data_IF_111974362476
#
_entry.id   IF_111974362476
#
_cell.length_a   1.000
_cell.length_b   1.000
_cell.length_c   1.000
_cell.angle_alpha   90.00
_cell.angle_beta   90.00
_cell.angle_gamma   90.00
#
_symmetry.space_group_name_H-M   'P 1'
#
loop_
_entity.id
_entity.type
_entity.pdbx_description
1 polymer ?
#
# COMPACT_ATOMS: atom_id res chain seq x y z
N UNK A 1 -3.72 -9.02 14.50
CA UNK A 1 -2.58 -9.11 13.32
C UNK A 1 -2.50 -7.91 12.79
N UNK A 2 -1.19 -7.20 13.01
CA UNK A 2 -1.15 -5.74 12.58
C UNK A 2 0.06 -6.31 10.97
N UNK A 3 -0.74 -5.46 10.21
CA UNK A 3 0.48 -5.43 9.01
C UNK A 3 1.03 -4.18 8.82
N UNK A 4 2.55 -4.00 8.60
CA UNK A 4 3.20 -2.92 8.10
C UNK A 4 3.43 -3.03 6.66
N UNK A 5 2.67 -1.69 6.09
CA UNK A 5 2.68 -1.87 4.91
C UNK A 5 3.40 -0.58 3.99
N UNK A 6 4.47 -0.80 3.27
CA UNK A 6 5.14 0.15 2.99
C UNK A 6 4.67 0.32 1.47
N UNK A 7 3.60 1.17 1.09
CA UNK A 7 3.52 1.87 -0.25
C UNK A 7 4.33 2.51 -1.38
N UNK A 8 4.24 1.99 -2.23
CA UNK A 8 5.16 3.05 -3.22
C UNK A 8 4.39 3.31 -4.20
N UNK A 9 4.95 4.75 -4.45
CA UNK A 9 3.58 5.21 -6.10
C UNK A 9 4.24 5.00 -7.08
N UNK A 10 4.12 4.50 -8.30
CA UNK A 10 4.73 4.69 -9.45
C UNK A 10 4.90 5.89 -10.18
N UNK A 11 5.78 6.03 -10.07
CA UNK A 11 6.04 7.84 -10.95
C UNK A 11 6.23 8.81 -9.82
N UNK A 12 6.11 8.69 -8.80
CA UNK A 12 6.57 9.42 -7.38
C UNK A 12 6.61 8.49 -6.85
N UNK A 13 8.81 8.66 -6.96
CA UNK A 13 9.57 8.11 -6.12
C UNK A 13 9.70 8.14 -4.54
N UNK A 14 9.73 9.84 -4.12
CA UNK A 14 9.30 10.67 -3.11
C UNK A 14 7.95 10.06 -1.82
N UNK A 15 7.16 9.26 -2.97
CA UNK A 15 5.86 9.23 -2.18
C UNK A 15 5.67 7.90 -1.90
N UNK A 16 6.43 7.55 -0.62
CA UNK A 16 6.48 6.25 -0.17
C UNK A 16 6.27 6.27 1.51
N UNK A 17 5.16 5.52 1.74
CA UNK A 17 4.35 6.11 3.24
C UNK A 17 4.51 4.30 3.87
N UNK A 18 4.63 4.17 5.15
CA UNK A 18 4.56 3.09 6.08
C UNK A 18 3.40 2.66 6.84
N UNK A 19 2.47 2.45 6.43
CA UNK A 19 1.15 2.42 7.58
C UNK A 19 0.85 1.05 8.16
N UNK A 20 1.16 1.38 9.35
CA UNK A 20 0.21 -0.32 10.04
C UNK A 20 -1.80 -0.28 9.85
N UNK A 21 -1.77 -1.54 9.43
CA UNK A 21 -3.12 -1.82 9.07
C UNK A 21 -3.64 -2.80 10.01
N UNK A 22 -4.96 -2.75 10.02
CA UNK A 22 -5.84 -3.99 10.66
C UNK A 22 -5.93 -5.38 10.32
N UNK A 23 -6.09 -5.30 8.14
CA UNK A 23 -6.12 -5.94 6.95
C UNK A 23 -4.85 -5.47 6.23
N UNK A 24 -4.64 -6.76 5.44
CA UNK A 24 -4.08 -6.39 4.37
C UNK A 24 -4.57 -5.82 3.52
N UNK A 25 -4.30 -5.01 2.14
CA UNK A 25 -4.78 -4.15 0.89
C UNK A 25 -4.46 -5.45 0.12
N UNK A 26 -5.48 -5.26 -0.89
CA UNK A 26 -5.96 -5.97 -1.95
C UNK A 26 -5.22 -5.59 -3.27
N UNK A 27 -5.15 -5.82 -4.32
CA UNK A 27 -5.14 -5.70 -5.72
C UNK A 27 -6.27 -4.99 -5.79
N UNK A 28 -6.46 -3.77 -6.94
CA UNK A 28 -7.78 -3.30 -7.23
C UNK A 28 -7.99 -2.16 -5.77
N UNK A 29 -7.56 -1.91 -4.56
CA UNK A 29 -7.99 -1.56 -3.42
C UNK A 29 -7.71 -0.20 -3.63
N UNK A 30 -8.66 1.55 -3.34
CA UNK A 30 -7.75 2.22 -3.99
C UNK A 30 -7.77 2.72 -2.40
N UNK A 31 -6.34 3.36 -2.42
CA UNK A 31 -5.77 3.98 -0.84
C UNK A 31 -5.50 5.42 -0.73
N UNK A 32 -5.63 6.38 0.39
CA UNK A 32 -5.95 7.29 0.35
C UNK A 32 -4.20 7.59 1.13
N UNK A 33 -3.02 8.41 0.13
CA UNK A 33 -2.02 8.58 0.78
C UNK A 33 -1.93 10.31 0.77
N UNK A 34 -2.17 10.22 2.02
CA UNK A 34 -2.22 11.86 2.40
C UNK A 34 -3.06 12.31 1.63
N UNK A 35 -3.20 13.41 1.04
CA UNK A 35 -4.17 14.04 0.16
C UNK A 35 -4.95 13.75 -1.60
N UNK A 36 -4.39 12.43 -1.38
CA UNK A 36 -4.27 12.02 -3.18
C UNK A 36 -5.02 10.21 -2.55
N UNK A 37 -4.98 9.91 -4.33
CA UNK A 37 -6.08 8.83 -4.39
C UNK A 37 -5.22 8.03 -5.31
N UNK A 38 -4.92 6.57 -4.86
CA UNK A 38 -3.99 5.59 -5.43
C UNK A 38 -4.95 4.37 -5.61
N UNK A 39 -4.59 3.32 -6.58
CA UNK A 39 -5.49 2.02 -6.77
C UNK A 39 -3.69 1.24 -6.57
N UNK A 40 -4.21 0.33 -6.09
CA UNK A 40 -3.26 -0.46 -5.33
C UNK A 40 -3.13 -2.00 -6.72
N UNK A 41 -2.07 -2.00 -7.37
CA UNK A 41 -1.49 -2.65 -8.43
C UNK A 41 -0.91 -3.79 -7.79
N UNK A 42 -0.22 -4.22 -7.09
CA UNK A 42 0.47 -4.93 -6.32
C UNK A 42 0.69 -5.07 -4.88
N UNK A 43 0.53 -6.73 -4.10
CA UNK A 43 0.63 -6.54 -2.77
C UNK A 43 2.02 -7.85 -3.18
N UNK A 44 3.11 -7.62 -2.19
CA UNK A 44 3.85 -8.43 -2.24
C UNK A 44 4.20 -8.49 -0.80
N UNK A 45 4.44 -10.13 0.42
CA UNK A 45 4.71 -10.12 1.44
C UNK A 45 6.46 -10.45 1.51
N UNK A 46 6.48 -8.93 2.09
CA UNK A 46 7.94 -9.18 2.30
C UNK A 46 8.98 -10.21 2.92
N UNK A 47 8.21 -10.17 4.21
CA UNK A 47 8.93 -11.35 4.85
C UNK A 47 7.71 -12.18 5.58
N UNK A 48 7.63 -13.43 5.84
CA UNK A 48 6.77 -14.14 6.09
C UNK A 48 6.22 -13.62 7.53
N UNK A 49 4.97 -13.38 7.93
CA UNK A 49 4.03 -13.70 9.64
C UNK A 49 5.49 -14.03 10.36
N UNK A 50 5.86 -13.25 11.20
CA UNK A 50 5.93 -13.34 12.67
C UNK A 50 5.24 -13.53 13.53
N UNK A 51 4.76 -13.97 14.25
CA UNK A 51 4.07 -13.95 15.26
C UNK A 51 2.55 -13.00 15.01
N UNK A 52 2.42 -12.14 15.58
CA UNK A 52 0.93 -11.06 15.34
C UNK A 52 1.60 -10.10 14.70
N UNK A 53 2.89 -10.04 13.40
CA UNK A 53 2.83 -9.00 12.46
C UNK A 53 3.54 -9.51 11.09
N UNK A 54 2.98 -9.20 10.16
CA UNK A 54 3.78 -9.22 8.57
C UNK A 54 3.82 -7.49 7.96
N UNK A 55 4.74 -7.77 6.91
CA UNK A 55 5.10 -6.65 6.31
C UNK A 55 4.74 -7.27 4.67
N UNK A 56 4.35 -6.10 4.34
CA UNK A 56 4.13 -6.02 2.77
C UNK A 56 4.56 -4.89 1.99
N UNK A 57 4.92 -5.11 0.83
CA UNK A 57 5.27 -4.32 -0.33
C UNK A 57 4.09 -3.85 -1.14
N UNK A 58 3.41 -2.61 -1.33
CA UNK A 58 2.29 -2.18 -1.95
C UNK A 58 2.47 -1.45 -3.04
N UNK A 59 2.87 -1.70 -4.31
CA UNK A 59 2.84 -0.69 -5.25
C UNK A 59 1.59 0.17 -6.05
N UNK A 60 1.21 1.03 -5.87
CA UNK A 60 -0.11 2.05 -6.17
C UNK A 60 0.66 2.52 -7.84
N UNK A 61 -1.00 3.04 -8.53
CA UNK A 61 -0.87 3.75 -9.34
C UNK A 61 -1.74 4.79 -8.99
N UNK A 62 -1.29 6.26 -9.70
CA UNK A 62 -2.40 7.21 -8.83
C UNK A 62 -3.48 7.35 -10.09
N UNK A 63 -5.04 7.56 -9.45
CA UNK A 63 -6.20 7.28 -10.36
C UNK A 63 -6.42 8.60 -11.02
N UNK A 64 -6.36 9.01 -11.65
CA UNK A 64 -7.16 9.95 -12.40
C UNK A 64 -8.23 10.01 -12.14
N UNK A 65 -8.76 10.76 -11.13
CA UNK A 65 -10.33 11.55 -11.10
C UNK A 65 -10.79 11.89 -12.59
N UNK A 66 -11.99 11.41 -13.16
CA UNK A 66 -12.35 11.58 -14.26
C UNK A 66 -13.05 13.41 -14.14
N UNK A 67 -12.24 14.10 -14.57
CA UNK A 67 -12.97 15.81 -14.55
C UNK A 67 -14.21 15.89 -15.42
#
# INVERSE_FOLDING_TARGET
>A
MIYKVSYVVVGKPHLGVIVNLDAPPRFGDRVHLGDEMFEVIEVIDLIPPRGDFAYLHVTCLPVQEAT
#
